data_IF_139268612400
#
_entry.id   IF_139268612400
#
_cell.length_a   1.000
_cell.length_b   1.000
_cell.length_c   1.000
_cell.angle_alpha   90.00
_cell.angle_beta   90.00
_cell.angle_gamma   90.00
#
_symmetry.space_group_name_H-M   'P 1'
#
loop_
_entity.id
_entity.type
_entity.pdbx_description
1 polymer ?
#
# COMPACT_ATOMS: atom_id res chain seq x y z
N UNK A 1 -13.46 0.68 25.68
CA UNK A 1 -12.60 -0.10 25.56
C UNK A 1 -10.82 0.39 25.95
N UNK A 2 -9.89 -0.56 26.66
CA UNK A 2 -8.69 0.28 27.19
C UNK A 2 -7.83 0.48 25.78
N UNK A 3 -7.66 1.51 25.21
CA UNK A 3 -6.42 1.71 24.67
C UNK A 3 -4.78 1.18 24.81
N UNK A 4 -4.39 0.43 24.26
CA UNK A 4 -2.78 0.14 24.38
C UNK A 4 -2.17 1.25 24.94
N UNK A 5 -0.65 0.79 25.62
CA UNK A 5 -0.09 1.74 25.86
C UNK A 5 0.84 1.80 24.37
N UNK A 6 1.34 3.23 24.47
CA UNK A 6 1.66 3.93 22.97
C UNK A 6 2.95 3.12 22.96
N UNK A 7 4.11 2.80 23.81
CA UNK A 7 5.22 1.86 23.70
C UNK A 7 5.14 0.50 22.99
N UNK A 8 3.60 -0.03 23.47
CA UNK A 8 3.04 -1.56 23.01
C UNK A 8 2.96 -1.49 21.39
N UNK A 9 1.94 -0.28 21.62
CA UNK A 9 1.81 0.01 20.11
C UNK A 9 2.85 0.21 18.92
N UNK A 10 4.39 1.06 19.06
CA UNK A 10 4.89 1.26 18.34
C UNK A 10 5.95 -0.25 18.39
N UNK A 11 5.81 -1.11 19.17
CA UNK A 11 6.39 -2.33 19.20
C UNK A 11 5.61 -2.82 17.85
N UNK A 12 4.69 -3.13 18.34
CA UNK A 12 3.81 -3.88 17.37
C UNK A 12 3.70 -3.31 15.49
N UNK A 13 3.68 -1.84 15.29
CA UNK A 13 3.48 -1.03 14.72
C UNK A 13 5.28 -1.59 13.82
N UNK A 14 6.45 -1.23 14.19
CA UNK A 14 7.79 -1.87 13.81
C UNK A 14 7.82 -3.11 13.63
N UNK A 15 7.32 -3.84 13.83
CA UNK A 15 7.00 -5.64 13.72
C UNK A 15 6.31 -5.99 12.29
N UNK A 16 5.27 -4.96 12.25
CA UNK A 16 4.62 -4.87 11.07
C UNK A 16 5.41 -4.24 9.83
N UNK A 17 6.01 -2.96 10.00
CA UNK A 17 6.70 -2.48 9.27
C UNK A 17 7.92 -3.63 8.63
N UNK A 18 7.97 -4.24 9.55
CA UNK A 18 9.52 -4.87 9.04
C UNK A 18 8.87 -6.50 8.08
N UNK A 19 8.04 -6.95 8.56
CA UNK A 19 7.33 -8.28 8.18
C UNK A 19 5.78 -8.23 7.79
N UNK A 20 5.36 -7.41 7.53
CA UNK A 20 4.21 -7.49 6.77
C UNK A 20 3.02 -7.96 7.64
N UNK A 21 3.82 -9.04 8.48
CA UNK A 21 2.01 -9.29 8.89
C UNK A 21 1.95 -9.01 10.32
N UNK A 22 0.65 -8.84 11.21
CA UNK A 22 -0.11 -8.88 12.10
C UNK A 22 0.50 -10.05 12.86
N UNK A 23 1.08 -9.50 14.34
CA UNK A 23 1.25 -10.33 15.49
C UNK A 23 0.30 -11.22 15.91
N UNK A 24 0.80 -12.34 15.68
CA UNK A 24 -0.72 -13.67 15.65
C UNK A 24 -0.93 -14.83 16.81
N UNK A 25 0.14 -14.03 17.48
CA UNK A 25 0.45 -14.87 19.40
C UNK A 25 -0.94 -14.42 19.99
N UNK A 26 -1.25 -15.81 20.82
CA UNK A 26 -1.94 -15.50 21.63
C UNK A 26 -2.24 -14.81 23.08
N UNK A 27 -0.30 -14.26 23.14
CA UNK A 27 -0.74 -13.15 24.06
C UNK A 27 -0.70 -11.58 23.34
N UNK A 28 -0.71 -11.68 22.16
CA UNK A 28 -1.14 -10.08 21.30
C UNK A 28 -2.42 -9.85 21.14
N UNK A 29 -2.38 -8.20 21.02
CA UNK A 29 -3.71 -7.83 21.02
C UNK A 29 -4.50 -8.06 20.03
N UNK A 30 -6.09 -8.29 19.85
CA UNK A 30 -6.94 -8.10 18.85
C UNK A 30 -6.88 -7.00 18.31
N UNK A 31 -6.92 -7.00 16.58
CA UNK A 31 -7.11 -6.21 15.52
C UNK A 31 -8.04 -4.87 16.16
N UNK A 32 -9.14 -5.37 16.47
CA UNK A 32 -10.02 -4.35 17.29
C UNK A 32 -9.28 -3.42 18.13
N UNK A 33 -8.49 -4.01 18.98
CA UNK A 33 -7.73 -3.11 19.98
C UNK A 33 -6.90 -2.53 19.24
N UNK A 34 -6.40 -2.73 18.08
CA UNK A 34 -5.30 -1.86 18.26
C UNK A 34 -5.61 -0.89 17.31
N UNK A 35 -7.00 -0.83 16.17
CA UNK A 35 -7.65 0.20 15.28
C UNK A 35 -7.80 1.16 16.17
N UNK A 36 -8.29 1.31 17.52
CA UNK A 36 -9.06 2.05 18.46
C UNK A 36 -7.57 3.09 18.58
N UNK A 37 -6.34 2.17 19.03
CA UNK A 37 -4.94 3.14 19.67
C UNK A 37 -4.63 3.30 18.49
N UNK A 38 -4.81 2.82 17.22
CA UNK A 38 -4.17 3.78 16.22
C UNK A 38 -4.53 4.97 15.52
N UNK A 39 -6.13 4.74 15.59
CA UNK A 39 -6.86 6.33 15.30
C UNK A 39 -6.17 7.08 16.09
N UNK A 40 -6.38 7.07 17.60
CA UNK A 40 -5.49 8.22 18.82
C UNK A 40 -4.16 8.37 18.11
N UNK A 41 -4.12 7.55 17.66
CA UNK A 41 -1.76 8.09 17.47
C UNK A 41 -1.76 8.09 16.03
N UNK A 42 -2.85 8.00 14.94
CA UNK A 42 -3.01 9.28 14.17
C UNK A 42 -3.04 10.74 14.54
N UNK A 43 -3.96 11.11 15.03
CA UNK A 43 -3.80 12.48 16.04
C UNK A 43 -2.75 12.78 16.53
N UNK A 44 -1.98 11.95 17.20
CA UNK A 44 -0.75 12.07 18.07
C UNK A 44 -0.02 12.78 17.58
N UNK A 45 0.38 11.46 16.42
CA UNK A 45 2.07 11.92 15.07
C UNK A 45 1.46 13.38 13.68
N UNK A 46 0.00 13.29 13.87
CA UNK A 46 -0.08 14.74 13.51
C UNK A 46 0.43 16.34 14.03
N UNK A 47 0.05 16.08 14.93
CA UNK A 47 -0.27 17.34 16.58
C UNK A 47 1.74 17.14 16.79
N UNK A 48 2.39 15.97 16.49
CA UNK A 48 3.90 16.22 17.21
C UNK A 48 4.51 16.43 16.05
N UNK A 49 4.83 15.74 15.03
CA UNK A 49 5.72 15.47 13.83
C UNK A 49 5.84 16.40 12.87
N UNK A 50 4.66 16.82 13.27
CA UNK A 50 4.62 17.86 11.77
C UNK A 50 4.30 19.76 12.25
N UNK A 51 4.72 20.34 11.70
CA UNK A 51 4.53 22.14 11.65
C UNK A 51 3.79 22.40 10.58
N UNK A 52 3.12 23.73 10.38
CA UNK A 52 2.48 23.82 9.38
C UNK A 52 1.03 24.57 9.65
N UNK A 53 0.68 24.89 8.71
CA UNK A 53 -0.91 25.53 8.77
C UNK A 53 -1.66 24.84 9.18
N UNK A 54 -2.87 25.26 9.93
CA UNK A 54 -3.51 23.94 10.74
C UNK A 54 -4.91 23.63 9.12
N UNK A 55 -4.45 24.08 7.86
CA UNK A 55 -5.01 23.55 6.75
C UNK A 55 -4.67 22.47 5.63
N UNK A 56 -5.52 22.03 5.31
CA UNK A 56 -5.18 21.26 3.99
C UNK A 56 -5.74 21.73 2.96
N UNK A 57 -5.08 21.75 1.68
CA UNK A 57 -5.71 22.41 0.28
C UNK A 57 -5.82 21.49 -0.34
N UNK A 58 -6.92 21.14 -1.23
CA UNK A 58 -7.00 20.04 -2.45
C UNK A 58 -7.14 20.93 -3.18
N UNK A 59 -6.24 20.67 -4.37
CA UNK A 59 -5.60 20.91 -5.61
C UNK A 59 -7.17 20.78 -6.68
N UNK A 60 -7.67 19.44 -6.46
CA UNK A 60 -8.53 19.11 -7.09
C UNK A 60 -9.67 19.51 -7.55
N UNK A 61 -10.16 19.81 -6.61
CA UNK A 61 -11.78 20.59 -5.99
C UNK A 61 -11.63 22.13 -5.34
N UNK A 62 -10.75 22.38 -5.33
CA UNK A 62 -9.99 23.78 -4.92
C UNK A 62 -10.77 24.30 -3.67
N UNK A 63 -10.55 23.40 -2.38
CA UNK A 63 -11.28 23.21 -1.51
C UNK A 63 -10.74 23.53 -0.19
N UNK A 64 -10.51 23.99 0.81
CA UNK A 64 -9.44 23.87 2.17
C UNK A 64 -9.91 23.29 3.39
N UNK A 65 -9.83 22.23 4.33
CA UNK A 65 -10.22 21.59 5.08
C UNK A 65 -9.21 22.08 6.20
N UNK A 66 -10.06 21.63 7.50
CA UNK A 66 -8.73 21.82 8.71
C UNK A 66 -8.43 20.83 8.85
N UNK A 67 -6.82 20.87 9.54
CA UNK A 67 -5.97 19.31 9.75
C UNK A 67 -6.80 18.22 10.86
N UNK A 68 -7.69 18.76 11.48
CA UNK A 68 -8.87 18.06 12.56
C UNK A 68 -9.92 17.18 11.73
N UNK A 69 -10.41 18.29 10.70
CA UNK A 69 -11.14 17.56 9.70
C UNK A 69 -11.12 16.57 8.74
N UNK A 70 -9.70 16.56 8.50
CA UNK A 70 -8.70 15.22 7.31
C UNK A 70 -8.66 14.25 8.33
N UNK A 71 -7.93 14.45 9.73
CA UNK A 71 -8.06 13.33 10.63
C UNK A 71 -8.85 12.25 10.82
N UNK A 72 -9.96 13.00 11.17
CA UNK A 72 -11.37 12.79 11.59
C UNK A 72 -11.89 11.88 10.57
N UNK A 73 -11.33 12.28 8.95
CA UNK A 73 -12.12 11.69 8.20
C UNK A 73 -11.41 10.45 7.74
N UNK A 74 -9.48 10.76 8.18
CA UNK A 74 -9.01 9.20 8.17
C UNK A 74 -9.11 8.20 8.71
N UNK A 75 -9.45 8.37 10.58
CA UNK A 75 -9.88 7.80 11.36
C UNK A 75 -11.12 6.86 11.19
N UNK A 76 -12.09 7.72 10.04
CA UNK A 76 -13.20 6.96 9.87
C UNK A 76 -13.26 5.99 9.04
N UNK A 77 -12.44 6.31 8.24
CA UNK A 77 -12.10 5.47 6.95
C UNK A 77 -11.11 3.94 7.75
N UNK A 78 -10.77 4.38 8.46
CA UNK A 78 -9.75 2.91 8.87
C UNK A 78 -11.09 2.46 9.96
N UNK A 79 -11.50 2.93 10.93
CA UNK A 79 -12.76 1.97 12.05
C UNK A 79 -13.67 1.74 11.30
N UNK A 80 -14.21 2.44 10.03
CA UNK A 80 -15.46 2.09 9.08
C UNK A 80 -15.42 0.86 8.70
N UNK A 81 -14.38 0.50 7.59
CA UNK A 81 -13.43 -0.02 6.38
C UNK A 81 -12.72 -1.28 7.16
N UNK A 82 -11.74 -1.21 8.46
CA UNK A 82 -11.02 -1.98 8.41
C UNK A 82 -11.41 -2.29 9.90
N UNK A 83 -12.33 -2.32 10.47
CA UNK A 83 -12.77 -2.63 12.12
C UNK A 83 -12.62 -3.65 12.21
N UNK A 84 -12.80 -4.96 11.97
CA UNK A 84 -11.99 -6.19 12.15
C UNK A 84 -11.04 -7.03 11.48
N UNK A 85 -10.24 -6.38 10.07
CA UNK A 85 -9.52 -6.63 9.89
C UNK A 85 -8.61 -5.63 8.94
N UNK A 86 -6.86 -5.28 9.48
CA UNK A 86 -6.60 -4.44 8.54
C UNK A 86 -6.12 -4.52 6.96
N UNK A 87 -5.50 -3.42 6.79
CA UNK A 87 -6.00 -3.48 5.24
C UNK A 87 -4.26 -4.22 4.80
N UNK A 88 -4.86 -4.85 3.37
CA UNK A 88 -3.56 -4.69 3.03
C UNK A 88 -2.22 -4.12 2.97
N UNK A 89 -2.75 -2.92 3.15
CA UNK A 89 -1.08 -1.93 3.32
C UNK A 89 -0.91 -1.41 4.44
N UNK A 90 -1.45 -2.25 5.83
CA UNK A 90 -1.07 -2.19 6.90
C UNK A 90 0.61 -1.87 7.12
N UNK A 91 1.51 -2.11 6.60
CA UNK A 91 2.68 -2.27 6.70
C UNK A 91 3.35 -0.33 6.20
N UNK A 92 2.52 -0.31 5.01
CA UNK A 92 2.69 1.18 4.54
C UNK A 92 2.19 2.17 5.74
N UNK A 93 0.56 2.15 6.33
CA UNK A 93 0.19 2.64 6.85
C UNK A 93 2.01 2.40 8.24
N UNK A 94 2.08 1.46 8.92
CA UNK A 94 3.04 1.44 9.99
C UNK A 94 3.77 2.20 9.68
N UNK A 95 4.64 2.53 8.54
CA UNK A 95 5.71 3.23 8.47
C UNK A 95 5.68 4.65 8.23
N UNK A 96 4.32 4.80 7.78
CA UNK A 96 4.01 6.38 8.13
C UNK A 96 3.88 6.74 8.75
N UNK A 97 3.24 6.10 10.22
CA UNK A 97 2.94 6.17 11.60
C UNK A 97 4.35 6.22 12.64
N UNK A 98 5.59 5.43 12.09
CA UNK A 98 6.53 5.03 13.24
C UNK A 98 7.87 6.21 13.07
N UNK A 99 8.00 6.75 11.76
CA UNK A 99 9.04 7.51 11.36
C UNK A 99 8.33 8.46 10.20
N UNK A 100 7.52 9.13 10.15
CA UNK A 100 6.80 10.10 9.49
C UNK A 100 7.56 10.97 8.68
N UNK A 101 8.89 11.59 9.60
CA UNK A 101 9.39 12.51 8.92
C UNK A 101 10.51 12.24 8.74
N UNK A 102 10.76 10.62 8.22
CA UNK A 102 12.03 10.38 7.22
C UNK A 102 11.55 10.49 6.06
N UNK A 103 10.18 10.24 5.57
CA UNK A 103 9.46 10.03 4.49
C UNK A 103 8.66 11.60 4.21
N UNK A 104 8.10 12.33 4.77
CA UNK A 104 7.42 13.60 4.60
C UNK A 104 8.28 14.88 5.54
N UNK A 105 8.82 15.76 4.86
CA UNK A 105 9.44 17.15 5.67
C UNK A 105 8.28 17.24 6.64
N UNK A 106 8.87 18.19 8.14
CA UNK A 106 7.73 18.49 8.60
C UNK A 106 6.37 19.35 7.95
N UNK A 107 6.97 20.18 7.14
CA UNK A 107 6.41 21.21 6.69
C UNK A 107 5.39 20.78 5.65
N UNK A 108 5.17 19.16 5.50
CA UNK A 108 4.47 18.79 4.38
C UNK A 108 3.39 17.49 5.11
N UNK A 109 2.47 18.04 6.58
CA UNK A 109 1.40 17.41 6.26
C UNK A 109 0.61 17.33 6.05
N UNK A 110 -0.10 18.09 4.64
CA UNK A 110 -0.95 17.40 3.35
C UNK A 110 0.00 16.04 2.68
N UNK A 111 0.76 16.02 2.71
CA UNK A 111 1.33 14.88 1.84
C UNK A 111 0.86 13.54 2.45
N UNK A 112 1.83 13.71 4.04
CA UNK A 112 1.27 12.41 4.70
C UNK A 112 0.13 12.45 4.99
N UNK A 113 -0.72 13.34 5.33
CA UNK A 113 -2.33 13.09 5.13
C UNK A 113 -3.01 12.28 4.31
N UNK A 114 -2.47 12.49 3.18
CA UNK A 114 -2.83 11.94 1.73
C UNK A 114 -2.47 10.74 1.05
N UNK A 115 -1.27 10.75 1.87
CA UNK A 115 -0.58 9.35 1.96
C UNK A 115 -1.26 8.19 2.71
N UNK A 116 -1.66 8.40 3.92
CA UNK A 116 -2.15 7.83 5.06
C UNK A 116 -3.54 7.24 4.48
N UNK A 117 -4.45 8.20 3.61
CA UNK A 117 -5.66 8.07 3.01
C UNK A 117 -5.48 7.39 1.64
N UNK A 118 -5.02 7.65 0.97
CA UNK A 118 -4.27 6.40 -0.08
C UNK A 118 -3.95 5.02 0.18
N UNK A 119 -3.37 5.15 1.42
CA UNK A 119 -3.18 3.74 2.02
C UNK A 119 -4.47 3.52 2.64
N UNK A 120 -5.06 3.58 3.11
CA UNK A 120 -6.64 3.16 3.54
C UNK A 120 -7.80 3.13 2.11
N UNK A 121 -7.70 3.52 1.37
CA UNK A 121 -8.40 4.00 0.43
C UNK A 121 -8.36 2.04 -0.21
N UNK A 122 -7.95 1.29 -0.08
CA UNK A 122 -7.83 -0.23 -1.24
C UNK A 122 -9.62 -0.70 -0.44
N UNK A 123 -9.19 -1.93 -1.18
CA UNK A 123 -10.83 -2.47 -1.11
C UNK A 123 -10.68 -3.46 -0.22
N UNK A 124 -9.50 -4.21 -0.10
CA UNK A 124 -9.04 -5.26 0.18
C UNK A 124 -8.70 -5.12 1.88
N UNK A 125 -9.19 -6.41 2.42
CA UNK A 125 -8.35 -6.59 3.52
C UNK A 125 -7.29 -7.71 2.99
N UNK A 126 -6.41 -8.20 4.68
CA UNK A 126 -5.27 -9.23 4.28
C UNK A 126 -5.90 -10.88 4.50
N UNK A 127 -7.63 -10.95 4.90
CA UNK A 127 -8.11 -12.07 5.00
C UNK A 127 -8.38 -12.16 3.66
N UNK A 128 -9.29 -10.97 2.74
CA UNK A 128 -9.38 -11.49 1.42
C UNK A 128 -8.71 -11.92 0.61
N UNK A 129 -7.20 -11.72 0.47
CA UNK A 129 -6.49 -12.38 -0.77
C UNK A 129 -5.24 -12.87 0.49
N UNK A 130 -5.16 -14.11 1.12
CA UNK A 130 -4.01 -14.94 2.27
C UNK A 130 -3.01 -15.26 0.56
N UNK A 131 -1.78 -14.87 1.19
CA UNK A 131 -0.72 -15.11 0.45
C UNK A 131 -0.66 -16.48 0.13
N UNK A 132 -0.33 -17.14 -0.71
CA UNK A 132 -0.23 -18.50 -1.17
C UNK A 132 0.83 -18.80 -0.47
N UNK A 133 1.14 -19.73 0.28
CA UNK A 133 2.59 -20.31 1.22
C UNK A 133 2.81 -20.88 0.02
N UNK A 134 4.42 -21.27 -0.01
CA UNK A 134 5.19 -22.09 -0.97
C UNK A 134 4.94 -23.50 -0.85
N UNK A 135 4.19 -23.65 0.66
CA UNK A 135 3.83 -24.81 0.77
C UNK A 135 2.70 -25.24 0.07
N UNK A 136 1.65 -24.47 -0.38
CA UNK A 136 0.76 -24.82 -0.98
C UNK A 136 0.34 -24.80 -2.47
N UNK A 137 1.77 -24.52 -2.97
CA UNK A 137 2.80 -24.02 -4.46
C UNK A 137 3.04 -25.94 -4.55
N UNK A 138 2.98 -26.81 -3.41
CA UNK A 138 3.35 -28.06 -3.44
C UNK A 138 1.66 -29.50 -3.74
N UNK A 139 1.18 -29.15 -3.37
CA UNK A 139 -0.09 -29.87 -3.98
C UNK A 139 -0.67 -30.19 -4.84
N UNK A 140 -0.49 -31.33 -5.67
CA UNK A 140 -1.07 -31.89 -6.36
C UNK A 140 -0.62 -32.05 -8.20
N UNK A 141 0.17 -32.59 -8.46
CA UNK A 141 0.89 -32.36 -10.11
C UNK A 141 0.63 -33.60 -10.49
N UNK A 142 -0.46 -33.89 -12.08
CA UNK A 142 -0.49 -34.44 -12.90
C UNK A 142 -0.65 -34.04 -14.16
N UNK A 143 0.12 -32.74 -14.14
CA UNK A 143 0.74 -32.13 -15.77
C UNK A 143 1.98 -31.65 -15.70
N UNK A 144 2.82 -31.46 -14.44
CA UNK A 144 4.07 -30.68 -14.47
C UNK A 144 5.43 -31.25 -14.37
N UNK A 145 5.78 -31.59 -15.98
CA UNK A 145 7.08 -32.59 -16.42
C UNK A 145 8.10 -31.77 -15.88
N UNK A 146 8.59 -31.73 -14.92
CA UNK A 146 10.15 -32.33 -15.02
C UNK A 146 11.46 -31.35 -14.76
N UNK A 147 11.62 -30.75 -13.08
CA UNK A 147 13.11 -30.69 -12.57
C UNK A 147 14.19 -30.24 -13.75
N UNK A 148 14.93 -29.42 -13.85
CA UNK A 148 16.28 -29.24 -13.51
C UNK A 148 17.27 -28.98 -14.05
N UNK A 149 17.38 -27.89 -14.94
CA UNK A 149 18.72 -27.25 -15.03
C UNK A 149 18.37 -26.00 -16.08
N UNK A 150 18.97 -25.15 -15.24
CA UNK A 150 18.58 -23.68 -15.82
C UNK A 150 18.39 -23.45 -17.30
N UNK A 151 17.17 -22.65 -17.34
CA UNK A 151 17.52 -22.05 -19.00
C UNK A 151 15.88 -20.90 -18.57
N UNK A 152 16.06 -19.74 -18.32
CA UNK A 152 15.05 -19.28 -18.48
C UNK A 152 14.10 -19.29 -19.77
N UNK A 153 13.11 -19.85 -19.73
CA UNK A 153 11.76 -19.49 -20.62
C UNK A 153 11.14 -18.62 -20.20
N UNK A 154 11.34 -17.38 -21.20
CA UNK A 154 10.89 -16.47 -21.40
C UNK A 154 9.95 -17.12 -22.45
N UNK A 155 8.22 -17.07 -22.22
CA UNK A 155 6.61 -17.31 -22.53
C UNK A 155 5.74 -17.88 -21.42
N UNK A 156 5.72 -18.01 -20.10
CA UNK A 156 4.49 -17.76 -19.46
C UNK A 156 3.70 -16.14 -19.81
N UNK A 157 3.99 -15.64 -21.13
CA UNK A 157 3.33 -14.24 -21.11
C UNK A 157 2.03 -14.60 -21.08
N UNK A 158 1.30 -13.65 -20.36
CA UNK A 158 0.08 -13.11 -20.66
C UNK A 158 -0.10 -13.05 -22.20
N UNK A 159 -0.73 -13.66 -22.99
CA UNK A 159 -0.61 -13.09 -24.61
C UNK A 159 -1.57 -11.46 -24.77
N UNK A 160 -0.73 -10.47 -24.49
CA UNK A 160 -1.26 -8.96 -24.32
C UNK A 160 -1.28 -8.69 -25.77
N UNK A 161 -2.70 -8.63 -26.01
CA UNK A 161 -2.97 -7.69 -27.10
C UNK A 161 -2.50 -6.08 -27.42
N UNK A 162 -1.84 -6.27 -28.86
CA UNK A 162 -1.11 -5.10 -29.17
C UNK A 162 -1.78 -4.18 -29.00
N UNK A 163 -1.49 -3.25 -28.37
CA UNK A 163 -1.18 -1.86 -27.99
C UNK A 163 -1.33 -0.81 -29.13
N UNK A 164 -2.89 -0.52 -29.36
CA UNK A 164 -3.95 0.01 -30.69
C UNK A 164 -2.80 1.67 -31.23
N UNK A 165 -2.19 2.00 -30.27
CA UNK A 165 -1.47 2.96 -30.68
C UNK A 165 0.11 3.36 -30.53
N UNK A 166 0.56 1.90 -30.35
CA UNK A 166 1.79 2.01 -30.68
C UNK A 166 2.03 2.02 -32.41
N UNK A 167 2.41 2.97 -32.90
CA UNK A 167 2.86 3.14 -34.35
C UNK A 167 4.16 2.72 -34.68
N UNK A 168 5.10 1.91 -34.49
CA UNK A 168 6.11 2.04 -35.29
C UNK A 168 6.72 2.78 -36.40
N UNK A 169 6.92 3.84 -36.23
CA UNK A 169 7.22 5.28 -37.50
C UNK A 169 8.38 4.25 -38.00
N UNK A 170 8.62 3.27 -38.75
CA UNK A 170 9.91 3.31 -39.48
C UNK A 170 9.68 3.63 -40.99
N UNK A 171 10.15 5.04 -41.04
CA UNK A 171 10.69 5.98 -42.40
C UNK A 171 11.41 5.18 -43.04
N UNK A 172 10.88 4.48 -44.03
CA UNK A 172 11.82 3.52 -45.08
C UNK A 172 11.86 4.85 -46.36
N UNK A 173 12.51 5.93 -46.41
CA UNK A 173 13.38 6.78 -47.24
C UNK A 173 13.90 5.86 -48.22
N UNK A 174 13.40 5.83 -49.74
CA UNK A 174 13.97 5.58 -50.52
C UNK A 174 15.45 4.24 -50.68
N UNK A 175 14.44 3.31 -51.93
CA UNK A 175 15.69 2.45 -52.33
C UNK A 175 15.60 2.04 -53.85
N UNK A 176 16.04 2.95 -54.64
CA UNK A 176 15.61 2.93 -55.99
C UNK A 176 16.52 2.03 -56.84
N UNK A 177 15.74 1.09 -57.14
CA UNK A 177 16.52 0.80 -58.84
C UNK A 177 15.00 -0.56 -59.10
N UNK A 178 14.82 -0.57 -60.38
CA UNK A 178 15.02 -0.49 -61.92
C UNK A 178 14.30 -0.46 -62.94
N UNK A 179 14.20 0.40 -63.70
CA UNK A 179 12.85 0.43 -64.82
C UNK A 179 13.86 -1.00 -65.78
N UNK A 180 12.52 -1.13 -66.88
CA UNK A 180 12.82 -2.11 -67.93
C UNK A 180 11.11 -2.00 -68.24
N UNK A 181 10.91 -1.45 -69.63
CA UNK A 181 11.44 -1.49 -70.59
C UNK A 181 11.46 -0.36 -71.65
#
# INVERSE_FOLDING_TARGET
>A
MMALPESQLKEILKTIAKTGHLPTDSEKPLWPEIVDTISLYISHVALTSFEGPNRIIDPLIDASFSVEETIERIQKLLESKFSESPPFTIQRISELLLDPNEIYSKNSLDKWTRALERSLSVVSSVNEYPKITQAEMNYDDSNVLTNGKGSFKEDLGIVMSPVPWVVDEVDQATTISKISL
#
